data_IF_163624612963
#
_entry.id   IF_163624612963
#
_cell.length_a   1.000
_cell.length_b   1.000
_cell.length_c   1.000
_cell.angle_alpha   90.00
_cell.angle_beta   90.00
_cell.angle_gamma   90.00
#
_symmetry.space_group_name_H-M   'P 1'
#
loop_
_entity.id
_entity.type
_entity.pdbx_description
1 polymer ?
#
# COMPACT_ATOMS: atom_id res chain seq x y z
N UNK A 1 11.32 9.69 12.97
CA UNK A 1 10.25 10.02 11.63
C UNK A 1 8.92 8.98 12.59
N UNK A 2 7.97 9.05 11.96
CA UNK A 2 6.77 8.57 13.31
C UNK A 2 6.09 8.16 11.79
N UNK A 3 6.11 6.32 11.18
CA UNK A 3 5.72 5.89 10.25
C UNK A 3 4.75 5.23 11.03
N UNK A 4 3.04 5.47 9.85
CA UNK A 4 1.99 4.61 10.37
C UNK A 4 0.91 4.10 9.60
N UNK A 5 0.89 2.36 9.63
CA UNK A 5 0.71 2.00 8.58
C UNK A 5 -0.72 1.23 9.02
N UNK A 6 -1.72 1.74 8.38
CA UNK A 6 -3.01 1.09 8.12
C UNK A 6 -3.45 -0.02 8.39
N UNK A 7 -4.07 -0.69 8.90
CA UNK A 7 -4.29 -2.12 9.05
C UNK A 7 -5.52 -2.54 9.61
N UNK A 8 -6.34 -3.44 9.08
CA UNK A 8 -8.18 -3.24 8.83
C UNK A 8 -8.35 -4.79 8.40
N UNK A 9 -9.69 -5.50 8.40
CA UNK A 9 -9.73 -6.83 8.39
C UNK A 9 -9.58 -6.94 6.84
N UNK A 10 -9.40 -7.69 6.48
CA UNK A 10 -9.44 -8.35 4.88
C UNK A 10 -7.90 -8.23 4.10
N UNK A 11 -6.92 -7.17 4.90
CA UNK A 11 -5.63 -7.35 4.52
C UNK A 11 -4.86 -8.06 4.14
N UNK A 12 -3.65 -7.26 3.01
CA UNK A 12 -2.92 -8.27 2.07
C UNK A 12 -2.00 -7.95 3.16
N UNK A 13 -1.44 -8.94 3.95
CA UNK A 13 -0.53 -8.63 4.83
C UNK A 13 1.27 -8.22 4.48
N UNK A 14 1.12 -8.53 2.98
CA UNK A 14 2.85 -8.65 2.35
C UNK A 14 2.56 -6.85 2.22
N UNK A 15 1.60 -6.35 1.75
CA UNK A 15 1.34 -4.87 1.55
C UNK A 15 1.51 -3.97 2.52
N UNK A 16 2.05 -4.39 3.84
CA UNK A 16 2.32 -3.77 4.98
C UNK A 16 3.50 -4.31 5.75
N UNK A 17 3.92 -5.95 5.79
CA UNK A 17 5.11 -6.43 6.26
C UNK A 17 6.04 -5.80 5.16
N UNK A 18 6.26 -6.01 3.86
CA UNK A 18 7.09 -5.83 2.88
C UNK A 18 7.61 -3.85 3.34
N UNK A 19 6.94 -3.40 2.85
CA UNK A 19 7.10 -1.61 3.26
C UNK A 19 7.61 -1.48 4.90
N UNK A 20 7.13 -2.56 5.60
CA UNK A 20 7.37 -2.52 7.33
C UNK A 20 9.17 -2.73 7.44
N UNK A 21 9.50 -3.82 6.83
CA UNK A 21 10.68 -4.74 6.78
C UNK A 21 11.60 -3.51 6.46
N UNK A 22 11.42 -2.82 5.50
CA UNK A 22 11.99 -1.42 4.92
C UNK A 22 12.13 -0.73 6.03
N UNK A 23 11.31 0.53 5.99
CA UNK A 23 10.86 1.60 6.34
C UNK A 23 11.42 1.92 8.31
N UNK A 24 10.98 0.88 8.77
CA UNK A 24 11.60 0.22 9.83
C UNK A 24 13.13 0.33 10.07
N UNK A 25 13.77 0.05 9.39
CA UNK A 25 15.03 0.43 9.48
C UNK A 25 15.61 1.58 9.02
N UNK A 26 14.96 2.81 8.79
CA UNK A 26 15.46 3.76 8.86
C UNK A 26 15.97 5.00 9.98
N UNK A 27 16.77 4.96 9.86
CA UNK A 27 17.20 5.64 11.55
C UNK A 27 16.08 6.53 12.40
N UNK A 28 15.89 6.12 13.41
CA UNK A 28 14.92 7.06 14.26
C UNK A 28 13.82 6.76 13.41
N UNK A 29 13.43 5.90 12.88
CA UNK A 29 12.20 5.43 12.75
C UNK A 29 11.34 5.06 13.95
N UNK A 30 9.90 5.28 14.14
CA UNK A 30 8.85 4.57 14.97
C UNK A 30 7.75 4.19 14.30
N UNK A 31 7.45 3.18 14.75
CA UNK A 31 6.04 2.34 13.48
C UNK A 31 5.23 2.52 14.94
N UNK A 32 3.67 2.71 13.58
CA UNK A 32 2.45 2.23 14.68
C UNK A 32 1.48 1.69 13.60
N UNK A 33 0.82 0.54 13.80
CA UNK A 33 -0.15 -0.12 13.20
C UNK A 33 -1.60 0.91 13.82
N UNK A 34 -2.19 1.43 13.17
CA UNK A 34 -3.61 2.00 13.57
C UNK A 34 -5.00 1.53 12.88
N UNK A 35 -5.53 0.74 13.50
CA UNK A 35 -7.14 0.64 13.05
C UNK A 35 -7.77 1.68 13.25
N UNK A 36 -9.53 1.00 13.01
CA UNK A 36 -10.50 1.72 13.02
C UNK A 36 -10.56 1.37 14.63
N UNK A 37 -10.46 0.24 15.40
CA UNK A 37 -10.43 -0.33 16.29
C UNK A 37 -9.10 -0.73 16.75
N UNK A 38 -8.74 -1.11 18.21
CA UNK A 38 -7.48 -1.53 18.46
C UNK A 38 -7.83 -3.43 17.93
N UNK A 39 -6.20 -4.16 18.52
CA UNK A 39 -6.77 -5.90 18.26
C UNK A 39 -6.49 -5.97 16.76
N UNK A 40 -7.00 -7.45 16.95
CA UNK A 40 -5.98 -7.81 15.17
C UNK A 40 -7.25 -7.39 13.94
N UNK A 41 -6.27 -7.08 12.99
CA UNK A 41 -6.65 -6.54 11.78
C UNK A 41 -6.86 -8.41 10.97
N UNK A 42 -7.59 -9.35 10.71
CA UNK A 42 -7.55 -9.84 9.96
C UNK A 42 -7.39 -9.88 8.45
N UNK A 43 -6.76 -11.08 7.63
CA UNK A 43 -6.73 -11.28 6.52
C UNK A 43 -8.27 -11.75 6.40
N UNK A 44 -8.41 -11.80 4.75
CA UNK A 44 -9.55 -12.97 4.42
C UNK A 44 -9.14 -13.94 4.38
N UNK A 45 -10.03 -15.23 5.18
CA UNK A 45 -10.45 -16.15 5.90
C UNK A 45 -9.74 -16.71 7.22
N UNK A 46 -9.43 -15.39 7.33
CA UNK A 46 -8.42 -15.06 8.70
C UNK A 46 -7.85 -15.85 9.66
N UNK A 47 -6.85 -16.26 8.81
CA UNK A 47 -5.72 -17.26 8.66
C UNK A 47 -4.74 -16.29 9.23
N UNK A 48 -4.46 -15.40 9.17
CA UNK A 48 -3.52 -14.35 9.80
C UNK A 48 -3.82 -13.09 9.88
N UNK A 49 -3.35 -12.77 11.10
CA UNK A 49 -3.63 -11.12 11.45
C UNK A 49 -2.61 -9.90 11.58
N UNK A 50 -1.94 -8.98 11.66
CA UNK A 50 -2.01 -7.70 12.33
C UNK A 50 -2.26 -7.33 13.32
N UNK A 51 -1.44 -6.31 13.86
CA UNK A 51 -2.28 -6.32 15.86
C UNK A 51 -2.18 -5.05 15.50
N UNK A 52 -3.40 -3.89 15.36
CA UNK A 52 -3.47 -2.36 15.38
C UNK A 52 -3.11 -2.32 17.37
N UNK A 53 -2.16 -1.23 17.30
CA UNK A 53 -1.80 -1.09 18.84
C UNK A 53 -2.59 0.72 19.07
N UNK A 54 -2.74 0.92 17.93
CA UNK A 54 -3.87 2.04 18.17
C UNK A 54 -4.85 2.56 17.25
N UNK A 55 -6.00 3.41 17.66
CA UNK A 55 -6.76 3.79 16.86
C UNK A 55 -6.71 4.77 15.96
N UNK A 56 -7.50 5.30 14.80
CA UNK A 56 -7.28 6.39 13.58
C UNK A 56 -7.85 7.34 14.81
N UNK A 57 -8.53 7.47 15.75
CA UNK A 57 -8.91 8.44 16.91
C UNK A 57 -7.79 8.99 17.78
N UNK A 58 -6.86 7.74 18.12
CA UNK A 58 -5.31 8.43 18.70
C UNK A 58 -4.29 8.50 18.00
N UNK A 59 -4.48 8.30 16.60
CA UNK A 59 -3.18 8.87 15.62
C UNK A 59 -4.14 10.10 14.34
N UNK A 60 -3.33 11.53 14.97
CA UNK A 60 -3.69 12.23 13.64
C UNK A 60 -2.61 13.32 12.89
N UNK A 61 -1.41 12.47 13.01
CA UNK A 61 -0.37 12.56 12.19
C UNK A 61 0.76 11.61 12.20
N UNK A 62 1.50 12.00 10.64
CA UNK A 62 2.24 10.85 10.31
C UNK A 62 3.46 11.78 9.79
N UNK A 63 5.11 11.22 9.53
CA UNK A 63 5.56 11.64 8.86
C UNK A 63 5.52 10.95 7.71
N UNK A 64 5.36 9.46 7.97
CA UNK A 64 4.90 8.63 6.30
C UNK A 64 3.84 7.73 6.45
N UNK A 65 2.81 8.07 5.82
CA UNK A 65 1.62 7.21 5.93
C UNK A 65 1.72 6.18 5.00
N UNK A 66 1.47 4.75 5.48
CA UNK A 66 1.43 3.31 4.55
C UNK A 66 -0.17 2.84 4.65
N UNK A 67 -0.65 3.30 3.18
CA UNK A 67 -1.90 2.41 3.20
C UNK A 67 -2.36 1.07 2.27
N UNK A 68 -1.50 -0.06 2.89
CA UNK A 68 -1.67 -1.02 2.46
C UNK A 68 -3.47 -1.71 1.84
N UNK A 69 -3.44 -2.58 0.54
CA UNK A 69 -4.45 -3.02 0.04
C UNK A 69 -5.02 -3.96 0.62
N UNK A 70 -5.90 -5.01 0.28
CA UNK A 70 -6.35 -6.08 0.24
C UNK A 70 -8.21 -6.20 -0.16
N UNK A 71 -8.76 -7.25 0.38
CA UNK A 71 -10.21 -7.55 0.36
C UNK A 71 -10.66 -6.32 0.92
N UNK A 72 -10.46 -5.89 2.19
CA UNK A 72 -11.42 -5.12 2.74
C UNK A 72 -11.01 -3.37 2.25
N UNK A 73 -10.37 -3.19 1.50
CA UNK A 73 -9.80 -1.78 0.94
C UNK A 73 -11.30 -1.60 0.29
N UNK A 74 -11.60 -2.44 -0.53
CA UNK A 74 -12.90 -2.61 -1.53
C UNK A 74 -12.63 -2.78 -3.04
N UNK A 75 -13.19 -2.41 -4.11
CA UNK A 75 -12.96 -2.43 -5.59
C UNK A 75 -12.98 -3.84 -5.92
N UNK A 76 -12.65 -4.47 -6.63
CA UNK A 76 -13.38 -6.29 -7.54
C UNK A 76 -13.85 -7.11 -5.95
N UNK A 77 -13.85 -7.02 -4.62
CA UNK A 77 -14.44 -7.48 -3.74
C UNK A 77 -15.55 -6.81 -3.48
N UNK A 78 -15.92 -5.78 -3.58
CA UNK A 78 -17.15 -4.89 -3.38
C UNK A 78 -16.70 -3.89 -2.35
N UNK A 79 -18.13 -3.11 -1.93
CA UNK A 79 -17.20 -1.64 -0.92
C UNK A 79 -16.81 -2.70 0.01
N UNK A 80 -15.92 -1.69 0.31
CA UNK A 80 -14.47 -1.33 1.33
C UNK A 80 -14.35 -0.03 1.90
N UNK A 81 -13.18 -0.27 2.74
CA UNK A 81 -12.53 1.58 2.92
C UNK A 81 -12.32 2.56 2.12
N UNK A 82 -12.51 2.38 0.91
CA UNK A 82 -11.84 3.07 0.09
C UNK A 82 -13.91 3.85 0.23
N UNK A 83 -15.13 3.35 0.34
CA UNK A 83 -16.17 4.51 0.27
C UNK A 83 -16.27 4.94 2.18
N UNK A 84 -15.30 4.11 3.11
CA UNK A 84 -16.02 4.72 4.24
C UNK A 84 -15.90 5.70 4.77
N UNK A 85 -16.67 7.25 5.16
CA UNK A 85 -16.58 8.12 4.85
C UNK A 85 -15.48 8.69 6.82
N UNK A 86 -15.43 7.87 7.22
CA UNK A 86 -14.24 7.90 8.78
C UNK A 86 -13.09 7.37 8.44
N UNK A 87 -12.46 6.39 7.70
CA UNK A 87 -11.11 6.06 6.99
C UNK A 87 -10.61 6.89 5.80
N UNK A 88 -11.87 7.27 5.24
CA UNK A 88 -11.09 8.37 4.12
C UNK A 88 -10.88 9.80 4.60
N UNK A 89 -12.06 10.32 5.61
CA UNK A 89 -11.34 11.19 6.26
C UNK A 89 -9.97 11.58 6.92
N UNK A 90 -10.12 10.32 7.62
CA UNK A 90 -9.04 10.36 8.47
C UNK A 90 -8.03 10.15 7.80
N UNK A 91 -7.50 9.35 6.72
CA UNK A 91 -6.27 9.23 5.87
C UNK A 91 -6.01 10.58 5.21
N UNK A 92 -7.18 11.35 4.74
CA UNK A 92 -7.14 12.85 4.16
C UNK A 92 -6.70 13.95 5.39
N UNK A 93 -6.66 13.76 6.42
CA UNK A 93 -6.50 14.99 7.86
C UNK A 93 -4.72 14.76 7.51
N UNK A 94 -4.69 13.39 8.11
CA UNK A 94 -3.51 12.63 8.40
C UNK A 94 -2.47 13.17 7.05
N UNK A 95 -2.75 12.85 5.59
CA UNK A 95 -1.92 13.22 4.96
C UNK A 95 -1.58 14.79 4.49
N UNK A 96 -2.33 15.77 5.54
CA UNK A 96 -2.06 17.34 5.22
C UNK A 96 -0.87 17.35 6.00
N UNK A 97 -0.27 16.35 7.24
CA UNK A 97 0.66 16.69 7.75
C UNK A 97 1.49 15.27 7.64
N UNK A 98 2.00 15.03 6.18
CA UNK A 98 2.90 14.01 5.85
C UNK A 98 3.75 14.35 5.58
N UNK A 99 5.27 13.83 5.15
CA UNK A 99 6.40 14.32 4.39
C UNK A 99 5.63 13.25 3.02
N UNK A 100 5.26 11.90 3.21
CA UNK A 100 4.83 11.28 2.41
C UNK A 100 3.28 10.62 2.70
N UNK A 101 2.63 10.21 1.71
CA UNK A 101 1.59 9.38 2.04
C UNK A 101 1.70 8.36 0.99
N UNK A 102 1.54 6.88 1.06
CA UNK A 102 1.78 5.65 0.27
C UNK A 102 1.03 4.86 0.26
N UNK A 103 0.57 3.79 -0.69
CA UNK A 103 -0.54 2.97 -0.46
C UNK A 103 0.50 2.21 -1.46
N UNK A 104 -0.27 0.60 -1.64
CA UNK A 104 0.35 -0.49 -1.87
C UNK A 104 -0.81 -1.13 -2.09
N UNK A 105 -1.29 -1.82 -3.51
CA UNK A 105 -2.01 -2.80 -4.43
C UNK A 105 -3.43 -1.67 -4.35
N UNK A 106 -5.12 -2.15 -3.72
CA UNK A 106 -5.72 -1.25 -3.58
C UNK A 106 -5.92 -1.00 -2.49
N UNK A 107 -4.45 -0.70 -1.96
CA UNK A 107 -4.43 0.52 -0.61
C UNK A 107 -4.40 2.28 -1.74
N UNK A 108 -4.17 2.18 -3.15
CA UNK A 108 -4.55 3.29 -3.78
C UNK A 108 -6.00 3.90 -3.87
N UNK A 109 -6.74 2.89 -3.46
CA UNK A 109 -8.36 3.00 -3.54
C UNK A 109 -8.97 3.73 -2.38
N UNK A 110 -8.56 3.50 -1.26
CA UNK A 110 -8.76 4.25 -0.08
C UNK A 110 -8.56 5.46 -0.44
N UNK A 111 -7.02 6.26 -0.94
CA UNK A 111 -6.69 7.43 -1.43
C UNK A 111 -7.24 7.38 -2.49
N UNK A 112 -7.71 7.27 -3.68
CA UNK A 112 -8.55 7.76 -4.28
C UNK A 112 -10.12 8.04 -3.46
N UNK A 113 -10.58 7.25 -3.00
CA UNK A 113 -11.81 7.76 -1.86
C UNK A 113 -11.60 8.42 -0.90
N UNK A 114 -10.20 9.45 -0.33
CA UNK A 114 -10.16 10.07 0.41
C UNK A 114 -10.08 11.47 -0.62
N UNK A 115 -10.21 11.27 -2.01
CA UNK A 115 -10.28 12.67 -2.87
C UNK A 115 -8.88 13.06 -2.83
N UNK A 116 -7.80 12.01 -2.66
CA UNK A 116 -6.05 12.75 -3.16
C UNK A 116 -5.63 12.25 -4.11
N UNK A 117 -5.83 11.26 -5.09
CA UNK A 117 -5.71 11.04 -6.44
C UNK A 117 -6.39 11.40 -7.52
N UNK A 118 -6.67 12.65 -7.60
CA UNK A 118 -7.70 13.20 -8.39
C UNK A 118 -6.51 13.98 -9.46
N UNK A 119 -6.86 13.44 -10.75
CA UNK A 119 -5.77 14.23 -11.95
C UNK A 119 -4.69 13.08 -11.78
N UNK A 120 -4.24 12.41 -10.80
CA UNK A 120 -2.92 12.16 -10.80
C UNK A 120 -2.90 11.12 -11.13
N UNK A 121 -1.52 10.67 -11.63
CA UNK A 121 -1.14 8.88 -12.00
C UNK A 121 -1.25 8.35 -10.94
N UNK A 122 -1.46 7.10 -10.87
CA UNK A 122 -1.41 6.28 -9.75
C UNK A 122 -0.99 4.54 -10.04
N UNK A 123 -0.46 4.15 -9.61
CA UNK A 123 -0.13 2.24 -9.76
C UNK A 123 -1.18 1.71 -8.46
N UNK A 124 -1.91 0.74 -8.81
CA UNK A 124 -2.56 -0.07 -8.24
C UNK A 124 -2.45 -1.76 -8.14
N UNK A 125 -3.30 -2.61 -7.77
CA UNK A 125 -3.14 -3.56 -8.21
C UNK A 125 -3.90 -3.83 -9.69
N UNK A 126 -3.21 -4.59 -10.63
CA UNK A 126 -3.84 -4.51 -12.06
C UNK A 126 -5.33 -4.76 -12.40
N UNK A 127 -5.82 -5.66 -11.57
CA UNK A 127 -7.42 -6.15 -11.65
C UNK A 127 -8.02 -4.62 -10.80
N UNK A 128 -7.81 -3.36 -10.38
CA UNK A 128 -8.45 -2.39 -9.79
C UNK A 128 -8.19 -1.26 -10.37
N UNK A 129 -7.82 -1.23 -11.65
CA UNK A 129 -6.96 -0.25 -12.34
C UNK A 129 -8.58 0.68 -12.62
N UNK A 130 -9.65 -0.14 -13.16
CA UNK A 130 -11.12 0.46 -13.45
C UNK A 130 -11.52 0.89 -12.18
N UNK A 131 -11.45 0.36 -10.99
CA UNK A 131 -11.73 0.86 -9.70
C UNK A 131 -11.36 2.52 -9.46
N UNK A 132 -10.14 2.48 -9.82
CA UNK A 132 -8.86 3.38 -9.63
C UNK A 132 -9.47 4.61 -10.25
N UNK A 133 -9.71 4.27 -11.52
CA UNK A 133 -10.62 5.43 -12.87
C UNK A 133 -11.77 6.10 -11.94
N UNK A 134 -12.46 5.61 -11.41
CA UNK A 134 -13.73 5.92 -11.12
C UNK A 134 -13.72 6.92 -10.02
N UNK A 135 -12.42 6.67 -8.93
CA UNK A 135 -12.25 8.21 -8.36
C UNK A 135 -11.83 8.99 -8.63
N UNK A 136 -11.38 9.55 -9.86
CA UNK A 136 -10.95 10.40 -10.92
C UNK A 136 -8.88 10.37 -11.24
N UNK A 137 -8.40 9.16 -10.82
CA UNK A 137 -6.97 8.93 -11.22
C UNK A 137 -6.87 8.73 -12.74
N UNK A 138 -5.53 8.71 -12.60
CA UNK A 138 -4.97 7.95 -14.28
C UNK A 138 -4.31 6.98 -13.83
N UNK A 139 -5.02 6.08 -13.85
CA UNK A 139 -4.08 4.56 -13.53
C UNK A 139 -2.83 4.42 -14.90
N UNK A 140 -1.54 3.78 -14.35
CA UNK A 140 -0.79 3.49 -15.33
C UNK A 140 -0.08 2.46 -14.61
N UNK A 141 0.46 1.56 -15.46
CA UNK A 141 1.29 0.55 -15.29
C UNK A 141 2.65 0.14 -14.91
N UNK A 142 2.89 1.32 -14.28
CA UNK A 142 4.32 1.29 -13.37
C UNK A 142 4.18 0.19 -12.11
N UNK A 143 5.65 0.16 -11.74
CA UNK A 143 5.43 -0.75 -10.03
C UNK A 143 5.36 0.36 -8.99
N UNK A 144 6.11 1.28 -9.22
CA UNK A 144 6.18 2.40 -8.34
C UNK A 144 5.90 3.89 -9.20
N UNK A 145 4.74 4.71 -8.80
CA UNK A 145 4.89 6.23 -8.96
C UNK A 145 5.13 7.37 -7.91
N UNK A 146 5.94 7.93 -8.13
CA UNK A 146 5.39 9.13 -7.41
C UNK A 146 4.87 10.22 -7.56
N UNK A 147 3.99 11.35 -7.47
CA UNK A 147 3.79 12.39 -7.18
C UNK A 147 4.29 13.09 -6.65
N UNK A 148 5.85 13.93 -6.46
CA UNK A 148 6.47 14.72 -5.67
C UNK A 148 5.71 15.85 -5.16
N UNK A 149 5.10 16.80 -5.98
CA UNK A 149 4.35 17.91 -5.79
C UNK A 149 3.10 17.21 -4.66
N UNK A 150 2.19 16.58 -4.83
CA UNK A 150 1.59 16.22 -3.75
C UNK A 150 1.54 15.07 -2.92
N UNK A 151 3.08 14.84 -2.51
CA UNK A 151 3.88 14.06 -1.63
C UNK A 151 3.22 12.66 -1.21
N UNK A 152 2.29 11.97 -2.47
CA UNK A 152 1.81 10.95 -2.62
C UNK A 152 2.99 9.62 -3.56
N UNK A 153 3.32 8.14 -3.01
CA UNK A 153 3.87 7.10 -3.59
C UNK A 153 2.82 6.77 -3.88
N UNK A 154 2.79 5.57 -5.12
CA UNK A 154 1.45 4.61 -5.10
C UNK A 154 2.89 3.48 -5.56
N UNK A 155 2.29 1.94 -5.09
CA UNK A 155 2.92 0.79 -5.48
C UNK A 155 1.89 0.02 -6.15
N UNK A 156 2.06 -0.48 -7.14
CA UNK A 156 1.16 -1.73 -7.80
C UNK A 156 1.05 -2.93 -6.73
N UNK A 157 0.77 -4.49 -7.61
CA UNK A 157 0.57 -5.77 -6.50
C UNK A 157 1.47 -5.51 -5.41
N UNK A 158 0.79 -6.52 -4.61
CA UNK A 158 1.60 -6.83 -3.33
C UNK A 158 2.86 -6.74 -3.47
N UNK A 159 3.75 -7.07 -3.48
CA UNK A 159 5.16 -6.95 -3.49
C UNK A 159 5.83 -5.81 -3.89
N UNK A 160 5.40 -4.74 -4.85
CA UNK A 160 5.52 -4.08 -5.61
C UNK A 160 6.07 -2.81 -4.41
N UNK A 161 5.37 -3.34 -2.97
CA UNK A 161 5.19 -2.49 -2.01
C UNK A 161 6.71 -2.00 -1.06
N UNK A 162 7.66 -3.50 -1.67
CA UNK A 162 9.12 -3.76 -0.82
C UNK A 162 9.79 -2.32 -2.02
N UNK A 163 9.90 -2.35 -3.20
CA UNK A 163 10.33 -1.66 -3.96
C UNK A 163 10.00 0.05 -3.73
N UNK A 164 8.53 0.08 -3.85
CA UNK A 164 8.19 1.30 -3.40
C UNK A 164 8.92 1.97 -1.95
N UNK A 165 9.02 1.42 -1.04
CA UNK A 165 9.86 1.46 0.65
C UNK A 165 11.24 1.56 0.32
N UNK A 166 12.15 0.53 -0.44
CA UNK A 166 13.62 1.19 -0.89
C UNK A 166 13.44 2.35 -1.64
N UNK A 167 12.91 2.59 -2.32
CA UNK A 167 12.57 4.40 -3.41
C UNK A 167 12.43 5.17 -2.19
N UNK A 168 11.53 5.11 -1.64
CA UNK A 168 11.23 6.23 -0.49
C UNK A 168 12.60 6.22 0.84
N UNK A 169 12.98 4.97 1.04
CA UNK A 169 14.22 5.29 1.82
C UNK A 169 15.32 5.98 0.84
N UNK A 170 15.24 5.70 -0.08
CA UNK A 170 16.27 6.52 -1.21
C UNK A 170 15.93 7.99 -0.71
N UNK A 171 14.79 8.76 -1.26
CA UNK A 171 14.11 9.85 -0.82
C UNK A 171 14.37 10.58 0.01
N UNK A 172 14.15 9.87 1.88
CA UNK A 172 14.24 10.31 2.69
C UNK A 172 15.75 10.19 3.60
N UNK A 173 16.69 9.47 3.38
CA UNK A 173 17.59 9.13 4.21
C UNK A 173 18.59 8.94 3.27
N UNK A 174 18.45 8.89 1.40
CA UNK A 174 19.74 8.71 1.09
C UNK A 174 19.98 7.45 0.52
N UNK A 175 20.91 7.41 -0.93
CA UNK A 175 20.78 5.84 -1.40
C UNK A 175 22.00 5.02 -0.77
N UNK A 176 22.83 5.53 -0.06
CA UNK A 176 23.84 4.68 0.86
C UNK A 176 22.56 3.95 2.01
N UNK A 177 21.64 4.44 2.57
CA UNK A 177 21.10 3.71 3.39
C UNK A 177 19.95 3.08 2.80
N UNK A 178 19.66 3.48 2.24
CA UNK A 178 18.82 2.55 1.19
C UNK A 178 19.26 1.28 0.86
N UNK A 179 20.59 1.46 0.23
CA UNK A 179 21.13 -0.05 -0.05
C UNK A 179 21.55 -0.70 0.81
N UNK A 180 21.85 0.02 2.10
CA UNK A 180 22.50 -0.83 3.42
C UNK A 180 21.46 -1.50 3.75
N UNK A 181 20.06 -0.89 3.75
CA UNK A 181 18.58 -1.49 4.41
C UNK A 181 18.60 -2.77 3.39
N UNK A 182 18.37 -2.48 1.83
CA UNK A 182 18.10 -3.46 0.69
C UNK A 182 19.21 -4.86 1.42
N UNK A 183 20.30 -4.39 1.61
CA UNK A 183 21.28 -5.76 1.26
C UNK A 183 21.06 -6.24 3.02
N UNK A 184 20.35 -5.71 3.84
CA UNK A 184 20.38 -5.91 5.30
C UNK A 184 18.84 -7.21 5.24
N UNK A 185 18.40 -6.62 4.46
CA UNK A 185 16.66 -7.74 4.06
C UNK A 185 17.45 -8.80 3.20
N UNK A 186 18.59 -8.52 2.41
CA UNK A 186 19.33 -9.82 1.55
C UNK A 186 17.88 -9.63 0.54
N UNK A 187 17.27 -8.58 -0.06
CA UNK A 187 16.58 -8.36 -1.39
C UNK A 187 17.16 -8.27 -2.71
N UNK A 188 17.52 -9.29 -2.92
CA UNK A 188 17.51 -9.85 -4.30
C UNK A 188 16.83 -10.74 -4.72
N UNK A 189 15.75 -10.24 -5.63
CA UNK A 189 14.78 -11.53 -6.12
C UNK A 189 15.15 -11.79 -7.18
N UNK A 190 15.24 -13.32 -7.34
CA UNK A 190 15.21 -14.01 -8.58
C UNK A 190 13.83 -14.91 -8.48
N UNK A 191 13.26 -14.43 -8.86
CA UNK A 191 11.47 -15.15 -9.71
C UNK A 191 11.84 -15.90 -10.82
N UNK A 192 11.06 -17.74 -10.48
CA UNK A 192 11.53 -18.51 -11.69
C UNK A 192 10.78 -18.17 -12.64
N UNK A 193 9.90 -17.59 -12.76
CA UNK A 193 9.03 -16.93 -13.81
C UNK A 193 8.99 -15.55 -13.89
N UNK A 194 9.15 -15.28 -14.90
CA UNK A 194 8.94 -13.56 -15.56
C UNK A 194 7.46 -13.44 -16.31
N UNK A 195 6.60 -13.40 -15.29
CA UNK A 195 5.39 -13.40 -15.24
C UNK A 195 4.67 -12.54 -14.16
N UNK A 196 5.09 -11.33 -13.38
CA UNK A 196 4.75 -11.08 -12.41
C UNK A 196 4.02 -9.24 -12.66
N UNK A 197 3.70 -9.03 -13.98
CA UNK A 197 2.99 -7.81 -14.26
C UNK A 197 2.06 -8.58 -16.26
N UNK A 198 0.61 -7.64 -15.77
CA UNK A 198 0.02 -7.98 -17.03
C UNK A 198 0.99 -7.91 -18.45
N UNK A 199 1.74 -7.16 -18.36
CA UNK A 199 2.70 -6.51 -19.65
C UNK A 199 3.77 -7.96 -19.79
N UNK A 200 3.68 -8.66 -19.06
CA UNK A 200 4.80 -10.03 -19.05
C UNK A 200 4.06 -11.20 -19.38
N UNK A 201 2.77 -11.31 -18.44
CA UNK A 201 2.15 -12.37 -18.90
C UNK A 201 1.62 -12.90 -20.08
N UNK A 202 1.87 -14.29 -20.26
CA UNK A 202 1.48 -14.79 -21.38
C UNK A 202 -0.02 -15.27 -21.57
N UNK A 203 -0.81 -14.47 -23.13
CA UNK A 203 -1.68 -14.78 -23.34
C UNK A 203 -2.96 -16.15 -21.84
N UNK A 204 -4.07 -15.68 -21.22
CA UNK A 204 -5.02 -16.83 -20.69
C UNK A 204 -4.52 -16.72 -19.40
N UNK A 205 -3.08 -16.14 -18.97
CA UNK A 205 -2.68 -16.60 -17.74
C UNK A 205 -3.64 -15.42 -16.78
N UNK A 206 -3.90 -14.36 -17.08
CA UNK A 206 -4.93 -13.18 -16.45
C UNK A 206 -5.40 -13.84 -15.89
N UNK A 207 -6.74 -14.28 -16.79
CA UNK A 207 -7.88 -15.02 -16.59
C UNK A 207 -7.80 -16.20 -15.60
N UNK A 208 -6.68 -16.95 -15.72
CA UNK A 208 -6.23 -18.01 -14.65
C UNK A 208 -6.20 -17.36 -13.05
N UNK A 209 -5.24 -16.10 -12.93
CA UNK A 209 -5.00 -15.39 -11.99
C UNK A 209 -6.46 -14.70 -11.53
N UNK A 210 -7.37 -14.72 -11.76
CA UNK A 210 -8.18 -13.92 -11.84
C UNK A 210 -9.79 -14.56 -10.99
N UNK A 211 -9.74 -16.06 -11.69
CA UNK A 211 -10.89 -17.09 -11.81
C UNK A 211 -10.38 -18.00 -10.84
N UNK A 212 -8.92 -18.50 -11.03
CA UNK A 212 -8.47 -19.71 -9.82
C UNK A 212 -7.95 -19.44 -8.51
N UNK A 213 -7.45 -18.32 -8.78
CA UNK A 213 -6.60 -18.29 -7.50
C UNK A 213 -7.20 -16.99 -6.37
N UNK A 214 -8.46 -16.95 -6.77
CA UNK A 214 -9.30 -16.35 -5.60
C UNK A 214 -9.23 -17.00 -4.22
N UNK A 215 -7.86 -16.70 -3.38
CA UNK A 215 -8.30 -16.64 -1.80
C UNK A 215 -9.52 -16.50 -1.28
N UNK A 216 -10.36 -17.79 -0.58
CA UNK A 216 -11.77 -17.85 -0.28
C UNK A 216 -11.72 -16.77 1.34
#
# INVERSE_FOLDING_TARGET
MEIVFLVFDGITPLDAIGPFDVLGRLPGATIKFVGIKKGPARTKGGTCALFADYTIDEVKAADILVVPGGPGAGGISGPGLSIDPVVTGWVRDVHRKTTWTTSVCTGALILGGAGLLKGLRAATHWRAENDLASFGANPVHERVVFEDKSRIVTAAGVSSGIDMALRLADRVAGADIAKAIQLQIEYDPEPPYDTGSLRKAPPGLAEIAATRLNRP
#
